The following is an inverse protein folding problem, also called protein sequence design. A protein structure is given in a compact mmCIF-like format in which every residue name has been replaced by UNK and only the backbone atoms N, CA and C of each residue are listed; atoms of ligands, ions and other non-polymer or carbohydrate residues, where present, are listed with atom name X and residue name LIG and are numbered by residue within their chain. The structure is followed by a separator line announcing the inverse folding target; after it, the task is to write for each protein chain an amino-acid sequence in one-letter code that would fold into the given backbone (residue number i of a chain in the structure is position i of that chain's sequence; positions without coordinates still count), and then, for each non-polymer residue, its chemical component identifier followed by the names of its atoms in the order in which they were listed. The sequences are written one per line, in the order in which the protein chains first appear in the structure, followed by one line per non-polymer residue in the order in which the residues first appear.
data_IF_444015199970
#
_entry.id   IF_444015199970
#
_cell.length_a   1.000
_cell.length_b   1.000
_cell.length_c   1.000
_cell.angle_alpha   90.00
_cell.angle_beta   90.00
_cell.angle_gamma   90.00
#
_symmetry.space_group_name_H-M   'P 1'
#
loop_
_entity.id
_entity.type
_entity.pdbx_description
1 polymer ?
#
# COMPACT_ATOMS: atom_id res chain seq x y z
N UNK A 1 -35.33 48.85 -30.58
CA UNK A 1 -34.89 47.23 -30.27
C UNK A 1 -33.68 46.44 -30.67
N UNK A 2 -32.86 47.04 -31.66
CA UNK A 2 -31.79 46.30 -31.83
C UNK A 2 -30.11 46.37 -30.84
N UNK A 3 -30.62 47.93 -30.36
CA UNK A 3 -29.16 48.45 -29.33
C UNK A 3 -29.74 47.99 -28.16
N UNK A 4 -31.29 48.06 -27.87
CA UNK A 4 -31.36 47.33 -26.37
C UNK A 4 -30.94 45.73 -26.44
N UNK A 5 -31.07 45.16 -27.35
CA UNK A 5 -30.80 43.72 -27.62
C UNK A 5 -29.41 43.37 -27.22
N UNK A 6 -28.26 44.24 -27.75
CA UNK A 6 -26.81 44.27 -28.04
C UNK A 6 -26.43 44.65 -26.71
N UNK A 7 -27.00 45.70 -25.58
CA UNK A 7 -26.73 45.86 -24.44
C UNK A 7 -27.32 44.78 -23.44
N UNK A 8 -27.92 43.83 -23.59
CA UNK A 8 -28.44 43.17 -22.53
C UNK A 8 -27.76 41.99 -23.12
N UNK A 9 -27.43 41.61 -24.20
CA UNK A 9 -26.25 40.07 -24.59
C UNK A 9 -24.73 40.91 -24.35
N UNK A 10 -24.31 41.42 -24.03
CA UNK A 10 -23.06 42.29 -23.52
C UNK A 10 -23.03 42.19 -21.83
N UNK A 11 -23.98 42.54 -21.30
CA UNK A 11 -24.15 42.31 -19.68
C UNK A 11 -24.54 40.85 -19.34
N UNK A 12 -25.39 39.88 -20.11
CA UNK A 12 -25.29 38.49 -19.83
C UNK A 12 -23.64 37.69 -19.85
N UNK A 13 -23.19 38.55 -21.32
CA UNK A 13 -21.59 38.00 -21.46
C UNK A 13 -21.24 38.61 -20.57
N UNK A 14 -20.76 39.17 -19.92
CA UNK A 14 -20.25 40.08 -18.81
C UNK A 14 -19.90 39.24 -17.46
N UNK A 15 -21.68 39.06 -17.13
CA UNK A 15 -22.00 38.29 -15.94
C UNK A 15 -21.77 37.14 -15.57
N UNK A 16 -21.31 36.17 -17.10
CA UNK A 16 -21.26 34.59 -17.06
C UNK A 16 -19.38 34.64 -16.98
N UNK A 17 -18.49 35.56 -17.58
CA UNK A 17 -17.33 36.00 -17.14
C UNK A 17 -17.12 36.21 -15.43
N UNK A 18 -17.96 36.73 -14.76
CA UNK A 18 -17.11 37.28 -13.51
C UNK A 18 -17.99 35.67 -12.31
N UNK A 19 -18.80 35.29 -13.07
CA UNK A 19 -19.44 33.77 -12.57
C UNK A 19 -18.55 32.77 -13.05
N UNK A 20 -17.41 32.58 -13.45
CA UNK A 20 -16.60 31.45 -13.75
C UNK A 20 -15.30 31.53 -12.82
N UNK A 21 -15.15 33.18 -12.25
CA UNK A 21 -13.49 33.30 -11.50
C UNK A 21 -14.01 33.04 -9.85
N UNK A 22 -15.29 33.05 -9.23
CA UNK A 22 -15.69 32.68 -8.45
C UNK A 22 -15.50 31.09 -7.43
N UNK A 23 -14.78 30.07 -8.29
CA UNK A 23 -15.33 29.06 -7.77
C UNK A 23 -13.42 28.19 -8.42
N UNK A 24 -12.62 28.56 -7.59
CA UNK A 24 -11.20 28.32 -8.15
C UNK A 24 -11.46 27.72 -6.54
N UNK A 25 -11.12 26.81 -6.59
CA UNK A 25 -10.62 26.13 -5.50
C UNK A 25 -9.38 27.06 -4.89
N UNK A 26 -9.13 27.39 -3.51
CA UNK A 26 -8.03 28.38 -2.69
C UNK A 26 -6.81 27.24 -3.34
N UNK A 27 -5.84 28.15 -3.48
CA UNK A 27 -4.64 27.07 -3.77
C UNK A 27 -4.05 26.34 -3.36
N UNK A 28 -3.82 25.03 -3.42
CA UNK A 28 -3.78 24.03 -2.43
C UNK A 28 -2.25 24.43 -1.65
N UNK A 29 -2.64 24.72 -0.12
CA UNK A 29 -1.35 25.06 0.97
C UNK A 29 -0.27 23.86 0.58
N UNK A 30 0.90 24.38 0.17
CA UNK A 30 2.33 23.47 0.32
C UNK A 30 2.78 23.29 1.34
N UNK A 31 1.69 22.83 2.43
CA UNK A 31 2.48 22.56 3.86
C UNK A 31 3.66 21.07 3.57
N UNK A 32 3.31 20.36 2.45
CA UNK A 32 4.19 19.05 2.61
C UNK A 32 5.47 19.62 1.93
N UNK A 33 6.09 20.86 1.04
CA UNK A 33 7.13 20.60 0.37
C UNK A 33 8.38 19.96 1.32
N UNK A 34 9.16 19.44 0.17
CA UNK A 34 10.33 18.69 1.46
C UNK A 34 10.05 17.39 2.06
N UNK A 35 8.64 17.16 2.10
CA UNK A 35 8.41 15.91 2.49
C UNK A 35 8.03 14.73 1.70
N UNK A 36 8.38 13.66 1.96
CA UNK A 36 7.87 12.06 1.45
C UNK A 36 6.84 11.68 2.23
N UNK A 37 6.16 10.94 1.32
CA UNK A 37 4.72 10.11 2.24
C UNK A 37 4.63 9.14 1.37
N UNK A 38 5.10 8.31 2.55
CA UNK A 38 4.29 6.70 1.99
C UNK A 38 2.99 6.67 2.50
N UNK A 39 2.12 6.29 1.57
CA UNK A 39 0.86 5.62 1.42
C UNK A 39 0.40 4.15 1.56
N UNK A 40 -0.46 3.39 2.80
CA UNK A 40 0.33 2.02 2.33
C UNK A 40 -1.50 1.64 2.95
N UNK A 41 -1.63 0.48 2.25
CA UNK A 41 -2.35 -0.60 2.21
C UNK A 41 -2.30 -1.84 2.81
N UNK A 42 -2.95 -2.80 2.59
CA UNK A 42 -2.90 -4.42 3.12
C UNK A 42 -4.08 -5.17 3.33
N UNK A 43 -3.93 -6.51 2.77
CA UNK A 43 -5.57 -6.81 2.87
C UNK A 43 -6.44 -6.33 2.53
N UNK A 44 -6.50 -5.51 1.22
CA UNK A 44 -7.77 -5.20 0.36
C UNK A 44 -8.97 -5.85 0.32
N UNK A 45 -8.14 -7.45 -0.35
CA UNK A 45 -9.53 -8.33 -0.23
C UNK A 45 -10.74 -8.04 -1.30
N UNK A 46 -9.77 -7.28 -2.94
CA UNK A 46 -10.87 -7.27 -3.90
C UNK A 46 -11.84 -5.80 -3.90
N UNK A 47 -11.47 -4.84 -2.54
CA UNK A 47 -12.50 -3.81 -2.63
C UNK A 47 -11.87 -2.92 -3.10
N UNK A 48 -12.23 -3.21 -4.94
CA UNK A 48 -11.99 -2.53 -5.67
C UNK A 48 -12.92 -1.07 -6.01
N UNK A 49 -13.89 -1.32 -6.07
CA UNK A 49 -14.86 0.09 -5.41
C UNK A 49 -14.31 1.30 -4.77
N UNK A 50 -13.10 1.21 -4.27
CA UNK A 50 -12.84 2.11 -3.04
C UNK A 50 -11.33 2.64 -3.31
N UNK A 51 -10.62 2.15 -4.60
CA UNK A 51 -9.48 2.63 -4.91
C UNK A 51 -9.31 3.98 -5.70
N UNK A 52 -10.38 4.26 -6.22
CA UNK A 52 -10.85 5.68 -6.09
C UNK A 52 -10.38 6.97 -5.24
N UNK A 53 -10.57 6.48 -3.96
CA UNK A 53 -10.68 7.31 -2.65
C UNK A 53 -9.33 7.33 -2.26
N UNK A 54 -8.55 6.11 -2.27
CA UNK A 54 -6.91 5.64 -2.65
C UNK A 54 -6.17 7.03 -3.21
N UNK A 55 -6.65 6.77 -4.57
CA UNK A 55 -6.20 7.64 -5.70
C UNK A 55 -6.66 8.91 -5.46
N UNK A 56 -7.26 9.72 -4.87
CA UNK A 56 -7.93 10.95 -4.38
C UNK A 56 -6.72 11.31 -3.40
N UNK A 57 -6.76 10.34 -2.50
CA UNK A 57 -6.02 10.26 -1.45
C UNK A 57 -4.55 11.19 -1.62
N UNK A 58 -3.75 9.75 -2.41
CA UNK A 58 -2.92 10.35 -3.12
C UNK A 58 -2.78 12.12 -3.70
N UNK A 59 -3.57 12.00 -4.83
CA UNK A 59 -3.53 13.58 -5.10
C UNK A 59 -3.76 14.29 -4.68
N UNK A 60 -4.99 14.10 -3.34
CA UNK A 60 -4.19 15.04 -2.33
C UNK A 60 -2.86 15.52 -1.89
N UNK A 61 -2.14 14.83 -1.17
CA UNK A 61 -0.68 14.98 -0.48
C UNK A 61 0.10 15.16 -1.70
N UNK A 62 0.23 14.58 -2.88
CA UNK A 62 0.83 15.56 -3.70
C UNK A 62 0.86 16.98 -4.13
N UNK A 63 -0.45 17.61 -3.97
CA UNK A 63 -1.23 18.42 -4.09
C UNK A 63 -0.79 19.56 -3.44
N UNK A 64 -0.50 19.08 -2.39
CA UNK A 64 0.30 19.69 -0.59
C UNK A 64 1.73 19.74 -1.11
N UNK A 65 2.41 19.52 -2.06
CA UNK A 65 3.58 19.36 -2.08
C UNK A 65 4.82 18.01 -1.34
N UNK A 66 3.96 17.10 -1.54
CA UNK A 66 4.52 15.65 -1.10
C UNK A 66 4.89 15.42 -2.49
N UNK A 67 6.28 14.54 -1.85
CA UNK A 67 6.40 13.63 -3.17
C UNK A 67 5.83 11.74 -2.47
N UNK A 68 4.69 11.18 -3.39
CA UNK A 68 3.86 10.06 -2.90
C UNK A 68 4.42 8.82 -3.16
N UNK A 69 4.58 8.05 -2.57
CA UNK A 69 4.60 6.31 -2.47
C UNK A 69 3.29 5.73 -2.46
N UNK A 70 2.68 4.91 -3.21
CA UNK A 70 1.95 4.29 -2.93
C UNK A 70 2.31 2.78 -2.95
N UNK A 71 1.93 2.37 -1.50
CA UNK A 71 2.70 0.85 -1.80
C UNK A 71 1.55 -0.35 -0.54
N UNK A 72 1.62 -1.22 -1.09
CA UNK A 72 0.81 -2.40 -0.34
C UNK A 72 1.16 -3.59 0.04
N UNK A 73 0.60 -4.03 1.28
CA UNK A 73 1.33 -5.35 2.18
C UNK A 73 0.65 -6.69 2.14
N UNK A 74 0.30 -6.78 0.60
CA UNK A 74 -0.64 -8.04 0.48
C UNK A 74 -2.23 -8.47 0.39
N UNK A 75 -2.48 -9.45 -0.29
CA UNK A 75 -3.54 -9.86 0.18
C UNK A 75 -4.64 -9.05 -0.88
N UNK A 76 -4.71 -8.66 -1.79
CA UNK A 76 -5.23 -7.52 -2.94
C UNK A 76 -5.63 -8.70 -3.72
N UNK A 77 -5.54 -9.69 -4.25
CA UNK A 77 -6.25 -10.81 -5.46
C UNK A 77 -7.12 -11.51 -5.25
N UNK A 78 -7.86 -11.49 -3.73
CA UNK A 78 -9.09 -12.72 -3.74
C UNK A 78 -10.21 -11.79 -2.70
N UNK A 79 -11.26 -12.54 -2.18
CA UNK A 79 -11.97 -11.82 -1.75
C UNK A 79 -13.72 -11.40 -2.22
N UNK A 80 -13.61 -10.21 -3.30
CA UNK A 80 -14.85 -9.97 -3.82
C UNK A 80 -14.96 -10.81 -5.17
N UNK A 81 -15.79 -11.42 -5.45
CA UNK A 81 -16.39 -11.54 -6.88
C UNK A 81 -16.01 -11.16 -8.22
N UNK A 82 -15.64 -9.55 -7.74
CA UNK A 82 -14.73 -8.81 -9.31
C UNK A 82 -13.56 -9.44 -9.52
N UNK A 83 -13.04 -9.80 -8.26
CA UNK A 83 -11.43 -9.89 -8.54
C UNK A 83 -11.18 -11.61 -8.90
N UNK A 84 -11.89 -12.21 -8.30
CA UNK A 84 -12.15 -13.85 -7.90
C UNK A 84 -12.45 -14.31 -9.67
N UNK A 85 -12.98 -13.53 -10.22
CA UNK A 85 -14.04 -14.29 -11.69
C UNK A 85 -12.27 -14.23 -11.92
N UNK A 86 -11.65 -13.33 -12.51
CA UNK A 86 -10.51 -13.57 -13.52
C UNK A 86 -9.03 -13.43 -12.24
N UNK A 87 -8.98 -14.43 -11.62
CA UNK A 87 -8.00 -15.14 -10.78
C UNK A 87 -6.92 -13.91 -9.90
N UNK A 88 -7.64 -12.73 -9.66
CA UNK A 88 -6.89 -11.81 -8.73
C UNK A 88 -6.54 -10.68 -10.37
N UNK A 89 -6.48 -10.90 -11.64
CA UNK A 89 -5.76 -9.99 -12.30
C UNK A 89 -6.30 -8.74 -12.15
N UNK A 90 -7.73 -8.30 -11.89
CA UNK A 90 -8.39 -7.36 -12.02
C UNK A 90 -8.11 -6.38 -10.48
N UNK A 91 -7.81 -7.05 -9.94
CA UNK A 91 -6.92 -6.32 -8.74
C UNK A 91 -5.47 -5.58 -9.00
N UNK A 92 -4.81 -6.37 -9.87
CA UNK A 92 -3.48 -5.59 -10.39
C UNK A 92 -4.22 -4.43 -11.63
N UNK A 93 -5.30 -4.81 -12.28
CA UNK A 93 -4.95 -3.77 -13.24
C UNK A 93 -5.67 -2.45 -12.44
N UNK A 94 -6.17 -2.56 -11.36
CA UNK A 94 -6.87 -1.72 -10.38
C UNK A 94 -5.69 -0.95 -9.47
N UNK A 95 -4.84 -1.75 -8.81
CA UNK A 95 -3.79 -1.07 -8.36
C UNK A 95 -2.94 -0.35 -9.34
N UNK A 96 -2.59 -1.06 -11.00
CA UNK A 96 -1.59 0.08 -11.64
C UNK A 96 -2.63 1.51 -12.03
N UNK A 97 -4.30 1.12 -12.04
CA UNK A 97 -4.75 2.35 -12.40
C UNK A 97 -4.95 3.60 -11.28
N UNK A 98 -4.86 2.78 -10.03
CA UNK A 98 -4.26 3.72 -8.81
C UNK A 98 -3.24 4.46 -8.44
N UNK A 99 -1.87 3.65 -9.64
CA UNK A 99 -0.65 3.97 -9.37
C UNK A 99 0.05 3.68 -7.91
N UNK A 100 -0.26 2.65 -7.58
CA UNK A 100 0.94 1.97 -7.03
C UNK A 100 1.93 1.65 -7.49
N UNK A 101 3.39 1.99 -6.44
CA UNK A 101 4.46 2.05 -6.58
C UNK A 101 5.53 0.62 -6.12
N UNK A 102 5.07 -0.22 -5.23
CA UNK A 102 5.50 -0.94 -4.50
C UNK A 102 4.57 -1.89 -4.05
N UNK A 103 4.40 -3.53 -4.01
CA UNK A 103 3.68 -4.43 -3.08
C UNK A 103 4.78 -5.52 -3.02
N UNK A 104 4.39 -6.26 -1.83
CA UNK A 104 4.51 -7.89 -1.77
C UNK A 104 3.27 -8.23 -1.60
N UNK A 105 3.55 -9.86 -1.62
CA UNK A 105 2.41 -10.39 -2.06
C UNK A 105 1.74 -10.89 -0.13
N UNK A 106 0.49 -11.50 -0.04
CA UNK A 106 0.06 -12.25 0.73
C UNK A 106 -0.46 -13.58 0.86
N UNK A 107 -0.85 -14.44 1.27
CA UNK A 107 -1.26 -15.67 1.29
C UNK A 107 -2.49 -16.16 0.49
N UNK A 108 -3.08 -15.32 -0.23
CA UNK A 108 -4.38 -15.24 -1.08
C UNK A 108 -3.67 -14.87 -2.42
N UNK A 109 -2.53 -14.40 -2.58
CA UNK A 109 -2.09 -14.26 -3.84
C UNK A 109 -1.70 -15.65 -4.29
N UNK A 110 -2.00 -16.65 -3.35
CA UNK A 110 -1.37 -18.10 -3.99
C UNK A 110 -3.00 -18.78 -4.16
N UNK A 111 -4.20 -18.02 -3.54
CA UNK A 111 -5.19 -18.88 -4.06
C UNK A 111 -5.40 -19.46 -5.42
N UNK A 112 -5.02 -19.16 -6.39
CA UNK A 112 -5.16 -19.85 -7.81
C UNK A 112 -4.36 -19.94 -8.02
N UNK A 113 -3.34 -20.47 -7.72
CA UNK A 113 -1.95 -21.02 -7.62
C UNK A 113 -0.86 -19.99 -7.97
N UNK A 114 0.61 -20.78 -8.07
CA UNK A 114 1.85 -19.75 -8.11
C UNK A 114 1.58 -19.28 -10.36
N UNK A 115 1.28 -20.63 -10.91
CA UNK A 115 1.49 -19.85 -12.11
C UNK A 115 0.24 -18.98 -12.56
N UNK A 116 -0.61 -18.49 -11.92
CA UNK A 116 -1.43 -17.95 -11.95
C UNK A 116 -1.00 -16.19 -11.44
N UNK A 117 -0.76 -16.40 -9.83
CA UNK A 117 0.17 -15.12 -9.74
C UNK A 117 1.47 -15.02 -10.24
N UNK A 118 1.98 -15.58 -10.94
CA UNK A 118 2.99 -15.18 -11.59
C UNK A 118 3.00 -14.82 -13.29
N UNK A 119 1.73 -15.08 -13.63
CA UNK A 119 0.97 -14.53 -14.84
C UNK A 119 0.27 -13.23 -14.47
N UNK A 120 -0.56 -12.99 -13.06
CA UNK A 120 -0.84 -11.84 -12.65
C UNK A 120 0.22 -10.81 -12.69
N UNK A 121 1.89 -11.07 -11.60
CA UNK A 121 2.77 -10.16 -11.51
C UNK A 121 3.08 -9.18 -12.98
N UNK A 122 3.61 -10.41 -14.13
CA UNK A 122 3.40 -9.89 -15.28
C UNK A 122 3.30 -8.48 -15.95
N UNK A 123 1.79 -8.41 -15.03
CA UNK A 123 1.48 -7.28 -15.82
C UNK A 123 1.08 -6.21 -14.44
N UNK A 124 1.71 -6.09 -13.57
CA UNK A 124 2.45 -5.24 -12.56
C UNK A 124 2.97 -4.28 -13.26
N UNK A 125 2.65 -2.84 -12.71
CA UNK A 125 3.14 -1.58 -13.24
C UNK A 125 3.89 -1.01 -11.71
N UNK A 126 4.09 -1.89 -11.00
CA UNK A 126 4.77 -1.57 -9.58
C UNK A 126 5.59 -2.51 -9.28
N UNK A 127 6.74 -2.60 -8.52
CA UNK A 127 7.24 -3.30 -7.88
C UNK A 127 6.74 -4.58 -7.47
N UNK A 128 7.12 -6.16 -7.57
CA UNK A 128 6.59 -6.78 -6.91
C UNK A 128 7.88 -7.73 -5.82
N UNK A 129 7.84 -7.71 -4.69
CA UNK A 129 8.57 -7.68 -3.61
C UNK A 129 8.36 -9.13 -2.70
N UNK A 130 9.41 -9.82 -2.61
CA UNK A 130 8.96 -11.15 -1.90
C UNK A 130 10.03 -11.78 -1.76
N UNK A 131 11.21 -11.74 -0.23
CA UNK A 131 12.62 -12.15 -0.01
C UNK A 131 12.22 -13.58 0.62
N UNK A 132 11.50 -14.41 0.73
CA UNK A 132 11.23 -15.75 1.91
C UNK A 132 10.30 -16.50 1.20
N UNK A 133 10.24 -16.19 -0.03
CA UNK A 133 9.32 -17.59 -0.86
C UNK A 133 10.46 -17.88 -2.08
N UNK A 134 10.55 -19.09 -2.10
CA UNK A 134 11.73 -19.24 -3.17
C UNK A 134 10.94 -20.19 -3.78
N UNK A 135 11.37 -20.82 -5.07
CA UNK A 135 11.86 -21.42 -6.35
C UNK A 135 12.86 -22.15 -6.80
N UNK A 136 13.35 -23.18 -7.01
CA UNK A 136 14.40 -23.88 -7.36
C UNK A 136 15.72 -23.06 -7.10
N UNK A 137 15.66 -23.10 -5.70
CA UNK A 137 16.63 -22.02 -4.32
C UNK A 137 16.69 -20.32 -4.87
N UNK A 138 16.30 -19.95 -5.83
CA UNK A 138 15.63 -18.38 -6.19
C UNK A 138 14.23 -17.94 -5.72
N UNK A 139 14.47 -16.60 -5.06
CA UNK A 139 13.26 -15.78 -5.02
C UNK A 139 12.26 -15.75 -6.52
N UNK A 140 10.64 -15.73 -5.87
CA UNK A 140 10.16 -15.90 -6.95
C UNK A 140 9.90 -14.22 -7.64
N UNK A 141 9.59 -13.21 -6.87
CA UNK A 141 9.90 -12.03 -7.22
C UNK A 141 11.80 -11.23 -6.80
N UNK A 142 11.94 -10.00 -7.28
CA UNK A 142 12.40 -8.85 -6.59
C UNK A 142 12.80 -9.04 -5.31
N UNK A 143 13.62 -9.34 -4.58
CA UNK A 143 13.71 -9.15 -3.37
C UNK A 143 13.53 -7.89 -2.50
N UNK A 144 14.41 -6.84 -2.80
CA UNK A 144 13.90 -5.34 -2.53
C UNK A 144 13.69 -4.34 -3.71
N UNK A 145 14.13 -3.17 -3.66
CA UNK A 145 14.21 -1.82 -4.58
C UNK A 145 14.64 -0.93 -3.52
N UNK A 146 15.13 -0.03 -4.33
CA UNK A 146 15.23 1.38 -4.12
C UNK A 146 14.87 2.89 -4.57
N UNK A 147 14.16 3.32 -4.14
CA UNK A 147 13.39 4.44 -4.52
C UNK A 147 14.32 5.67 -3.98
N UNK A 148 14.56 6.58 -4.97
CA UNK A 148 15.14 8.40 -4.55
C UNK A 148 14.10 9.10 -5.02
N UNK A 149 14.22 9.90 -3.71
CA UNK A 149 13.22 11.15 -3.91
C UNK A 149 14.42 11.94 -3.48
N UNK A 150 15.00 13.07 -4.22
CA UNK A 150 15.57 14.13 -3.86
C UNK A 150 16.65 13.25 -3.57
N UNK A 151 17.87 13.92 -2.77
CA UNK A 151 18.64 13.72 -1.81
C UNK A 151 18.98 12.06 -0.44
N UNK A 152 17.49 11.84 -0.33
CA UNK A 152 16.76 10.51 0.13
C UNK A 152 16.90 9.12 -0.67
N UNK A 153 17.01 7.88 -0.24
CA UNK A 153 16.66 6.62 -0.68
C UNK A 153 16.03 5.89 0.36
N UNK A 154 14.93 5.63 -0.06
CA UNK A 154 13.80 4.22 0.52
C UNK A 154 14.11 3.44 0.07
N UNK A 155 14.73 2.46 0.67
CA UNK A 155 14.71 0.67 0.31
C UNK A 155 13.67 0.10 1.01
N UNK A 156 12.81 -0.37 0.26
CA UNK A 156 11.55 -1.45 0.61
C UNK A 156 12.20 -2.66 0.41
N UNK A 157 11.84 -3.82 0.69
CA UNK A 157 11.97 -5.25 1.23
C UNK A 157 10.38 -5.89 1.46
N UNK A 158 10.01 -7.35 0.69
CA UNK A 158 8.84 -7.53 1.17
C UNK A 158 9.11 -9.24 1.75
N UNK A 159 8.23 -9.07 2.42
CA UNK A 159 7.86 -10.45 3.22
C UNK A 159 6.20 -11.26 3.25
N UNK A 160 6.65 -12.56 2.98
CA UNK A 160 5.25 -13.71 2.83
C UNK A 160 4.85 -14.49 4.43
N UNK A 161 3.93 -14.40 4.29
CA UNK A 161 3.84 -15.35 5.96
C UNK A 161 3.92 -16.88 5.12
N UNK A 162 4.95 -17.48 6.04
CA UNK A 162 4.82 -18.43 5.79
C UNK A 162 3.69 -19.64 5.74
N UNK A 163 2.79 -19.25 6.36
CA UNK A 163 1.49 -19.81 6.52
C UNK A 163 0.88 -20.18 5.47
N UNK A 164 1.42 -19.41 3.94
CA UNK A 164 0.59 -19.96 2.83
C UNK A 164 1.22 -21.44 2.53
N UNK A 165 2.28 -21.84 2.81
CA UNK A 165 2.69 -23.18 2.81
C UNK A 165 1.37 -24.37 3.15
N UNK A 166 0.70 -23.61 4.35
CA UNK A 166 -0.94 -24.54 4.93
C UNK A 166 -1.82 -24.75 4.65
N UNK A 167 -1.95 -23.25 4.21
CA UNK A 167 -3.34 -22.36 3.55
C UNK A 167 -3.89 -22.37 2.38
N UNK A 168 -2.54 -22.06 1.75
CA UNK A 168 -2.72 -22.47 0.08
C UNK A 168 -2.96 -24.30 -0.17
N UNK A 169 -3.32 -24.05 -1.94
CA UNK A 169 -3.73 -25.64 -1.53
C UNK A 169 -2.37 -26.26 -2.33
N UNK A 170 -1.96 -27.29 -1.66
CA UNK A 170 -0.62 -27.53 -2.10
C UNK A 170 -0.28 -28.32 -3.31
N UNK A 171 -1.37 -28.53 -4.17
CA UNK A 171 -1.09 -28.91 -5.43
C UNK A 171 -0.91 -27.76 -6.22
N UNK A 172 -0.94 -26.55 -6.08
CA UNK A 172 -0.73 -25.32 -7.02
C UNK A 172 0.21 -24.92 -6.44
N UNK A 173 1.05 -24.94 -5.37
CA UNK A 173 2.07 -24.61 -4.85
C UNK A 173 3.45 -25.28 -5.08
N UNK A 174 3.13 -26.12 -5.70
CA UNK A 174 4.39 -27.21 -6.18
C UNK A 174 5.72 -26.70 -6.41
N UNK A 175 7.00 -27.17 -5.36
CA UNK A 175 8.22 -26.80 -5.84
C UNK A 175 8.58 -25.11 -4.81
N UNK A 176 7.44 -24.70 -4.58
CA UNK A 176 7.80 -23.43 -3.34
C UNK A 176 8.02 -23.69 -2.32
N UNK A 177 9.09 -23.23 -1.59
CA UNK A 177 9.32 -22.98 -0.32
C UNK A 177 9.63 -21.42 0.59
N UNK A 178 8.66 -21.79 1.03
CA UNK A 178 8.31 -20.41 2.49
C UNK A 178 9.55 -20.82 3.24
N UNK A 179 10.33 -19.67 3.26
CA UNK A 179 11.20 -19.34 4.74
C UNK A 179 10.74 -18.95 5.89
N UNK A 180 10.43 -19.65 6.91
CA UNK A 180 10.05 -19.13 8.00
C UNK A 180 11.16 -19.55 9.30
N UNK A 181 10.78 -18.44 10.60
CA UNK A 181 11.72 -18.47 11.59
C UNK A 181 12.95 -18.12 11.28
N UNK A 182 14.12 -18.74 11.92
CA UNK A 182 15.45 -18.12 11.65
C UNK A 182 16.08 -17.84 9.96
N UNK A 183 15.58 -18.35 9.10
CA UNK A 183 15.73 -18.60 7.43
C UNK A 183 14.84 -17.31 7.21
N UNK A 184 14.20 -17.07 7.81
CA UNK A 184 13.04 -15.61 7.46
C UNK A 184 14.21 -14.57 7.52
N UNK A 185 14.24 -14.68 9.30
CA UNK A 185 14.37 -13.45 9.65
C UNK A 185 16.11 -13.15 9.14
N UNK A 186 16.47 -14.20 8.43
CA UNK A 186 18.19 -14.60 7.72
C UNK A 186 17.86 -13.61 6.62
N UNK A 187 17.00 -14.17 5.55
CA UNK A 187 16.63 -13.41 4.17
C UNK A 187 16.06 -11.74 4.69
N UNK A 188 15.50 -11.71 5.93
CA UNK A 188 15.21 -10.21 6.21
C UNK A 188 16.38 -9.38 6.24
N UNK A 189 17.02 -10.17 7.52
CA UNK A 189 18.65 -9.59 7.58
C UNK A 189 19.31 -8.94 6.46
N UNK A 190 19.76 -10.05 5.30
CA UNK A 190 20.04 -9.53 4.13
C UNK A 190 19.86 -8.96 3.37
N UNK A 191 18.22 -8.49 3.46
CA UNK A 191 17.62 -7.78 2.41
C UNK A 191 18.06 -5.88 3.32
N UNK A 192 18.30 -5.97 4.85
CA UNK A 192 18.92 -4.73 5.20
C UNK A 192 19.57 -4.10 4.96
N UNK A 193 20.86 -5.14 5.37
CA UNK A 193 22.21 -5.08 4.90
C UNK A 193 22.70 -4.59 3.72
N UNK A 194 21.55 -5.46 2.24
CA UNK A 194 22.16 -5.01 1.12
C UNK A 194 21.35 -3.26 0.61
N UNK A 195 20.46 -3.03 1.02
CA UNK A 195 19.25 -2.13 0.84
C UNK A 195 20.92 -0.45 1.65
N UNK A 196 20.78 -1.38 3.22
CA UNK A 196 22.30 -0.29 3.60
C UNK A 196 23.45 0.19 2.54
N UNK A 197 23.68 -0.90 2.31
CA UNK A 197 25.32 -1.04 1.12
C UNK A 197 24.69 -0.02 -0.06
N UNK A 198 23.75 -0.47 -0.32
CA UNK A 198 23.29 0.76 -1.70
C UNK A 198 22.65 2.05 -1.36
N UNK A 199 22.86 2.25 -0.04
CA UNK A 199 22.38 3.71 0.70
C UNK A 199 21.47 3.80 0.87
N UNK A 200 20.81 3.44 1.06
CA UNK A 200 19.49 3.48 1.60
C UNK A 200 19.19 4.59 3.11
N UNK A 201 18.69 5.15 2.91
CA UNK A 201 18.67 6.44 4.48
C UNK A 201 17.37 5.46 5.39
N UNK A 202 16.21 5.07 4.74
CA UNK A 202 15.17 4.61 5.35
C UNK A 202 15.10 3.25 4.86
N UNK A 203 15.05 1.99 5.39
CA UNK A 203 14.70 0.75 5.17
C UNK A 203 13.08 0.60 5.60
N UNK A 204 12.22 0.10 4.92
CA UNK A 204 10.72 -0.50 4.97
C UNK A 204 10.52 -1.44 4.68
N UNK A 205 10.57 -2.23 5.42
CA UNK A 205 9.67 -3.73 5.58
C UNK A 205 7.78 -4.05 5.18
N UNK A 206 7.52 -4.29 3.17
CA UNK A 206 5.74 -4.85 3.14
C UNK A 206 5.99 -6.01 3.87
N UNK A 207 5.62 -6.31 4.73
CA UNK A 207 5.17 -7.58 5.57
C UNK A 207 4.11 -7.96 5.68
N UNK A 208 3.78 -9.41 5.00
CA UNK A 208 2.12 -9.97 5.03
C UNK A 208 2.62 -10.75 5.80
N UNK A 209 2.63 -11.09 7.20
CA UNK A 209 3.21 -11.46 8.76
C UNK A 209 2.15 -11.77 9.71
N UNK A 210 1.55 -10.51 9.67
CA UNK A 210 0.43 -10.13 10.99
C UNK A 210 1.19 -10.16 12.79
N UNK A 211 0.20 -10.24 13.27
CA UNK A 211 0.61 -10.10 14.70
C UNK A 211 0.06 -10.74 15.52
N UNK A 212 -0.60 -11.59 15.22
CA UNK A 212 -1.78 -12.57 15.75
C UNK A 212 -0.72 -13.68 16.44
N UNK A 213 -0.88 -14.47 18.01
CA UNK A 213 0.06 -14.99 18.36
C UNK A 213 -0.60 -16.52 17.78
N UNK A 214 -1.05 -17.27 16.80
CA UNK A 214 -1.40 -17.98 15.99
C UNK A 214 -0.25 -18.42 15.46
N UNK A 215 0.47 -17.35 14.70
CA UNK A 215 1.48 -16.96 13.42
C UNK A 215 2.72 -17.08 14.25
N UNK A 216 2.71 -16.87 15.23
CA UNK A 216 4.23 -17.21 15.66
C UNK A 216 4.94 -18.70 15.74
N UNK A 217 6.32 -18.57 15.01
CA UNK A 217 7.55 -17.46 15.48
C UNK A 217 7.22 -16.72 14.34
N UNK A 218 6.61 -16.11 13.62
CA UNK A 218 7.09 -15.84 12.00
C UNK A 218 6.07 -14.32 12.16
N UNK A 219 5.36 -13.76 13.44
CA UNK A 219 5.00 -12.47 13.38
C UNK A 219 5.99 -11.30 13.04
N UNK A 220 5.21 -10.46 12.71
CA UNK A 220 5.94 -8.49 12.53
C UNK A 220 6.45 -8.41 14.04
N UNK A 221 5.96 -9.35 14.96
CA UNK A 221 6.39 -9.14 16.15
C UNK A 221 7.93 -9.51 16.49
N UNK A 222 7.84 -11.04 16.18
CA UNK A 222 8.90 -11.67 15.85
C UNK A 222 10.46 -11.18 14.77
N UNK A 223 9.73 -10.53 13.61
CA UNK A 223 10.46 -10.03 12.83
C UNK A 223 11.32 -8.58 13.21
N UNK A 224 10.69 -7.76 14.22
CA UNK A 224 11.23 -6.25 14.84
C UNK A 224 11.52 -6.84 15.75
N UNK A 225 12.12 -8.20 16.59
CA UNK A 225 12.81 -8.50 17.84
C UNK A 225 14.09 -8.97 17.44
N UNK A 226 14.12 -9.64 15.94
CA UNK A 226 15.25 -10.62 15.21
C UNK A 226 16.08 -10.22 14.18
N UNK A 227 15.17 -8.51 13.75
CA UNK A 227 15.78 -8.00 12.93
C UNK A 227 16.49 -7.09 12.92
N UNK A 228 17.72 -6.74 12.96
CA UNK A 228 18.20 -4.87 13.07
C UNK A 228 17.97 -4.21 12.07
N UNK A 229 18.07 -2.75 12.10
CA UNK A 229 18.17 -1.67 11.15
C UNK A 229 16.60 -1.43 10.01
N UNK A 230 15.85 -2.23 10.61
CA UNK A 230 14.43 -1.68 9.63
C UNK A 230 13.92 -0.47 10.33
N UNK A 231 13.59 0.29 9.61
CA UNK A 231 12.92 1.77 10.57
C UNK A 231 11.44 1.72 10.41
N UNK A 232 10.81 0.78 10.13
CA UNK A 232 9.71 0.72 9.65
C UNK A 232 9.17 -0.63 9.40
N UNK A 233 8.02 -1.19 9.53
CA UNK A 233 7.28 -2.11 8.90
C UNK A 233 5.29 -1.89 8.89
N UNK A 234 5.66 -1.80 7.29
CA UNK A 234 4.04 -2.04 7.36
C UNK A 234 3.49 -3.62 7.22
N UNK A 235 2.35 -3.80 7.85
CA UNK A 235 1.64 -5.36 7.89
C UNK A 235 0.77 -5.58 7.47
N UNK A 236 0.26 -6.66 7.10
CA UNK A 236 -0.43 -7.53 7.06
C UNK A 236 -1.47 -8.32 7.80
N UNK A 237 -2.34 -9.66 6.69
CA UNK A 237 -2.57 -10.38 7.23
C UNK A 237 -3.26 -10.92 8.70
N UNK A 238 -3.40 -9.86 9.67
CA UNK A 238 -3.96 -10.38 10.94
C UNK A 238 -5.24 -9.09 10.96
N UNK A 239 -5.62 -8.55 9.83
CA UNK A 239 -6.21 -7.73 9.44
C UNK A 239 -6.53 -6.49 10.76
N UNK A 240 -5.36 -6.35 11.23
CA UNK A 240 -5.34 -5.81 12.58
C UNK A 240 -5.37 -4.35 12.04
N UNK A 241 -5.82 -3.52 12.76
CA UNK A 241 -5.97 -1.90 12.94
C UNK A 241 -5.26 -1.13 14.06
N UNK A 242 -3.60 -0.61 13.55
CA UNK A 242 -2.79 -0.39 14.55
C UNK A 242 -2.18 1.13 13.71
N UNK A 243 -1.38 1.86 14.50
CA UNK A 243 -0.25 2.92 14.28
C UNK A 243 1.11 2.45 14.97
N UNK A 244 1.05 1.06 15.65
CA UNK A 244 2.23 1.31 16.54
C UNK A 244 2.13 -0.24 17.20
N UNK A 245 3.24 -1.58 17.57
CA UNK A 245 3.24 -2.91 18.68
C UNK A 245 3.19 -2.16 19.70
N UNK A 246 2.69 -3.11 20.47
CA UNK A 246 2.69 -3.20 21.41
C UNK A 246 3.50 -2.80 22.70
N UNK A 247 4.35 -2.89 22.32
CA UNK A 247 5.80 -2.22 23.45
C UNK A 247 6.24 -1.35 22.25
N UNK A 248 5.49 -0.36 21.40
CA UNK A 248 6.05 0.78 20.77
C UNK A 248 6.93 0.00 19.37
N UNK A 249 6.92 -1.14 19.16
CA UNK A 249 7.82 -1.34 17.62
C UNK A 249 6.61 -0.46 16.10
N UNK A 250 7.75 0.09 15.55
CA UNK A 250 7.53 0.99 14.28
C UNK A 250 6.71 -0.04 13.47
N UNK A 251 5.54 -0.96 13.84
CA UNK A 251 4.67 -1.76 12.62
C UNK A 251 3.46 -1.15 12.77
N UNK A 252 2.83 -1.05 11.53
CA UNK A 252 1.37 -0.58 11.16
C UNK A 252 0.79 -1.35 10.37
N UNK A 253 -0.47 -1.01 10.75
CA UNK A 253 -1.24 -1.85 10.02
C UNK A 253 -2.83 -1.66 9.85
N UNK A 254 -3.45 -1.06 8.55
CA UNK A 254 -4.44 -0.92 8.24
C UNK A 254 -5.93 -1.08 8.23
N UNK A 255 -5.80 -2.72 8.77
CA UNK A 255 -7.39 -3.20 8.71
C UNK A 255 -7.60 -4.45 7.34
N UNK A 256 -8.67 -3.93 6.96
CA UNK A 256 -9.02 -5.15 5.85
C UNK A 256 -9.97 -3.99 4.79
N UNK A 257 -9.67 -4.65 3.65
CA UNK A 257 -10.76 -3.85 2.74
C UNK A 257 -10.97 -2.14 2.50
N UNK A 258 -9.74 -1.95 2.51
CA UNK A 258 -9.73 -0.17 2.39
C UNK A 258 -10.11 0.78 3.62
N UNK A 259 -10.84 0.08 4.77
CA UNK A 259 -11.32 0.62 5.90
C UNK A 259 -10.11 1.95 5.96
N UNK A 260 -9.44 1.56 6.35
CA UNK A 260 -7.92 3.04 6.29
C UNK A 260 -6.95 3.06 5.36
N UNK A 261 -6.43 4.00 4.92
CA UNK A 261 -4.72 4.04 4.46
C UNK A 261 -3.96 4.39 5.60
N UNK A 262 -2.83 4.17 5.46
CA UNK A 262 -1.65 4.01 6.41
C UNK A 262 -0.95 4.72 5.87
N UNK A 263 -0.26 6.32 6.08
CA UNK A 263 0.75 7.73 5.82
C UNK A 263 1.50 7.51 7.02
N UNK A 264 2.66 7.49 6.36
CA UNK A 264 4.01 7.75 6.91
C UNK A 264 4.75 9.04 6.32
N UNK A 265 5.13 10.10 7.44
CA UNK A 265 5.35 11.19 6.57
C UNK A 265 7.19 11.08 7.18
N UNK A 266 7.90 11.70 6.05
CA UNK A 266 9.25 11.34 5.96
C UNK A 266 9.76 12.86 5.85
N UNK A 267 10.46 13.68 6.80
CA UNK A 267 11.16 14.76 6.44
C UNK A 267 12.32 14.57 5.34
N UNK A 268 12.06 14.39 4.32
CA UNK A 268 13.56 14.55 3.12
C UNK A 268 14.98 15.48 3.44
N UNK A 269 14.90 16.49 4.40
CA UNK A 269 16.02 17.28 4.84
C UNK A 269 16.74 16.26 5.67
N UNK A 270 16.19 15.55 6.45
CA UNK A 270 16.41 15.28 7.86
C UNK A 270 17.07 13.48 7.49
N UNK A 271 15.92 13.07 6.31
CA UNK A 271 16.26 11.33 6.25
C UNK A 271 15.57 10.88 7.52
N UNK A 272 14.17 11.32 7.78
CA UNK A 272 13.51 10.96 8.97
C UNK A 272 12.16 10.55 9.10
N UNK A 273 11.55 9.45 9.64
CA UNK A 273 10.55 9.22 9.45
C UNK A 273 9.69 10.25 10.82
N UNK A 274 9.11 11.20 10.66
CA UNK A 274 8.09 12.13 11.06
C UNK A 274 7.38 12.13 12.15
N UNK A 275 5.99 11.43 11.54
CA UNK A 275 5.33 10.85 11.86
C UNK A 275 4.25 9.65 10.94
N UNK A 276 3.38 8.69 11.92
CA UNK A 276 2.63 7.68 11.15
C UNK A 276 1.24 7.93 11.46
N UNK A 277 0.27 7.77 10.48
CA UNK A 277 -1.35 7.56 11.19
C UNK A 277 -2.19 6.95 9.99
N UNK A 278 -3.76 6.99 10.25
CA UNK A 278 -4.33 6.06 10.21
C UNK A 278 -5.47 7.37 8.83
N UNK A 279 -5.55 7.54 8.09
CA UNK A 279 -6.57 7.97 7.49
C UNK A 279 -7.81 7.04 7.07
N UNK A 280 -8.82 7.27 7.83
CA UNK A 280 -10.32 6.18 7.65
C UNK A 280 -10.63 6.86 5.81
N UNK A 281 -10.87 5.68 5.37
CA UNK A 281 -11.89 5.79 4.27
C UNK A 281 -13.12 5.66 3.99
N UNK A 282 -13.56 4.97 4.87
CA UNK A 282 -15.27 4.22 5.18
C UNK A 282 -15.10 3.23 6.12
N UNK A 283 -16.37 3.33 6.53
CA UNK A 283 -16.54 2.80 7.90
C UNK A 283 -18.58 2.31 7.69
N UNK A 284 -18.98 1.21 8.80
CA UNK A 284 -20.01 1.26 8.08
C UNK A 284 -20.88 1.57 9.42
N UNK A 285 -22.13 1.86 8.92
CA UNK A 285 -23.41 2.60 10.19
C UNK A 285 -24.49 1.48 9.72
N UNK A 286 -25.38 1.82 10.78
CA UNK A 286 -26.34 1.33 11.00
C UNK A 286 -27.41 2.39 10.63
N UNK A 287 -28.62 2.63 9.56
CA UNK A 287 -29.44 3.23 9.20
C UNK A 287 -30.63 2.48 9.07
N UNK A 288 -31.99 2.44 10.05
CA UNK A 288 -32.79 1.97 9.69
C UNK A 288 -32.79 0.79 9.73
N UNK A 289 -31.94 -0.60 10.73
CA UNK A 289 -31.58 -1.51 11.23
C UNK A 289 -30.69 -2.12 9.83
N UNK A 290 -30.21 -1.62 8.76
CA UNK A 290 -29.58 -1.65 7.36
C UNK A 290 -28.31 -1.41 7.57
N UNK A 291 -27.38 -2.20 7.45
CA UNK A 291 -25.83 -1.67 7.52
C UNK A 291 -25.70 -0.90 5.83
N UNK A 292 -25.05 0.07 6.31
CA UNK A 292 -24.69 0.85 5.25
C UNK A 292 -23.67 1.17 5.31
N UNK A 293 -22.83 1.56 3.73
CA UNK A 293 -21.09 2.02 4.01
C UNK A 293 -20.93 3.29 3.73
N UNK A 294 -20.63 4.04 4.66
CA UNK A 294 -20.24 5.60 4.35
C UNK A 294 -18.98 5.89 4.10
N UNK A 295 -18.54 6.84 3.39
CA UNK A 295 -17.22 7.28 2.92
C UNK A 295 -16.87 8.39 3.34
N UNK A 296 -15.61 8.69 4.07
CA UNK A 296 -15.28 9.99 5.04
C UNK A 296 -14.40 10.85 3.87
#
# INVERSE_FOLDING_TARGET
MRKALALFMSVVMTLSLLVSSAWADPPATKDLDGKTVILHTNDVHGAIDKYEKVAALKADYEARGASVFLVDAGDYSQGSVYVSVNKGADAVTMMNVTGYDVATIGNHEFDYGYAQLDENMKKAKFDVLCANVLKDGKTIFDDHVVKKVGDIKIGFFGLETPEAQTKANPALIQGLQFLAGDKMYKAAQDQVDALRAEGADIVICLAHLGVDSSSEPNTSYDLAKNVTGIDFIIDGHSHTVMTKGLNGEKIQSTGTALANVGVITIDNTKGEIISNELVQIWHSEKVNNETVTVFD
#
